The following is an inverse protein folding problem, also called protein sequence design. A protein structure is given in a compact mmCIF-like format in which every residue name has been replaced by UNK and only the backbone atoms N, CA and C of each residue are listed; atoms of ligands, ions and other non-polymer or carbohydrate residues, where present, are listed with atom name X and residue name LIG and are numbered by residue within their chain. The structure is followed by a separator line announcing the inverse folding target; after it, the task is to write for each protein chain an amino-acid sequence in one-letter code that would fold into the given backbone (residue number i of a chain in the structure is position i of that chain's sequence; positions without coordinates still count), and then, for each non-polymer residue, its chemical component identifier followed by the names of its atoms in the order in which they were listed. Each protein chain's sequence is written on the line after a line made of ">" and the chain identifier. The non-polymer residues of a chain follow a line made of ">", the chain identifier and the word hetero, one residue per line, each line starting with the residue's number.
data_IF_299266121584
#
_entry.id   IF_299266121584
#
_cell.length_a   1.000
_cell.length_b   1.000
_cell.length_c   1.000
_cell.angle_alpha   90.00
_cell.angle_beta   90.00
_cell.angle_gamma   90.00
#
_symmetry.space_group_name_H-M   'P 1'
#
loop_
_entity.id
_entity.type
_entity.pdbx_description
1 polymer ?
#
# COMPACT_ATOMS: atom_id res chain seq x y z
N UNK A 1 -10.31 -32.11 -16.60
CA UNK A 1 -9.62 -31.27 -16.23
C UNK A 1 -8.69 -31.84 -15.28
N UNK A 2 -7.68 -31.68 -15.07
CA UNK A 2 -7.07 -32.06 -13.63
C UNK A 2 -6.49 -31.32 -12.94
N UNK A 3 -6.54 -30.62 -11.86
CA UNK A 3 -5.66 -30.35 -11.17
C UNK A 3 -4.80 -30.00 -9.54
N UNK A 4 -3.56 -29.52 -9.78
CA UNK A 4 -3.25 -30.20 -8.47
C UNK A 4 -3.48 -28.77 -7.88
N UNK A 5 -4.00 -29.03 -6.78
CA UNK A 5 -4.43 -27.58 -5.55
C UNK A 5 -3.22 -28.02 -4.54
N UNK A 6 -2.36 -27.22 -4.24
CA UNK A 6 -1.62 -27.46 -2.88
C UNK A 6 -1.34 -29.06 -2.66
N UNK A 7 -1.20 -29.56 -3.85
CA UNK A 7 -0.35 -31.31 -3.89
C UNK A 7 -1.79 -31.62 -3.68
N UNK A 8 -3.11 -31.65 -3.93
CA UNK A 8 -4.71 -32.47 -3.91
C UNK A 8 -5.13 -32.16 -5.63
N UNK A 9 -4.72 -33.42 -5.91
CA UNK A 9 -5.55 -33.75 -6.87
C UNK A 9 -7.20 -33.94 -7.18
N UNK A 10 -7.66 -33.10 -7.77
CA UNK A 10 -8.94 -32.93 -8.19
C UNK A 10 -9.70 -32.64 -9.51
N UNK A 11 -10.71 -33.20 -9.88
CA UNK A 11 -11.20 -33.07 -10.84
C UNK A 11 -11.85 -31.96 -11.00
N UNK A 12 -11.95 -31.08 -11.97
CA UNK A 12 -12.51 -29.56 -12.47
C UNK A 12 -13.70 -29.85 -13.80
N UNK A 13 -14.53 -29.32 -13.55
CA UNK A 13 -15.34 -29.62 -14.93
C UNK A 13 -14.87 -28.04 -15.63
N UNK A 14 -15.34 -28.29 -17.32
CA UNK A 14 -14.95 -27.38 -18.18
C UNK A 14 -15.88 -26.04 -17.57
N UNK A 15 -15.49 -25.20 -17.88
CA UNK A 15 -16.00 -23.95 -17.17
C UNK A 15 -16.04 -23.44 -15.91
N UNK A 16 -15.70 -24.46 -15.02
CA UNK A 16 -15.50 -24.41 -13.33
C UNK A 16 -14.24 -23.20 -12.92
N UNK A 17 -14.56 -22.60 -12.50
CA UNK A 17 -13.29 -21.72 -11.64
C UNK A 17 -12.95 -22.39 -10.67
N UNK A 18 -11.34 -21.90 -10.08
CA UNK A 18 -10.57 -21.99 -9.52
C UNK A 18 -11.49 -22.60 -7.95
N UNK A 19 -12.01 -21.25 -7.82
CA UNK A 19 -13.07 -21.28 -7.02
C UNK A 19 -13.89 -22.15 -6.09
N UNK A 20 -14.52 -22.48 -7.46
CA UNK A 20 -15.26 -23.81 -7.63
C UNK A 20 -14.97 -25.20 -7.44
N UNK A 21 -13.57 -25.31 -7.58
CA UNK A 21 -12.78 -26.40 -6.95
C UNK A 21 -12.46 -26.39 -5.64
N UNK A 22 -11.49 -25.31 -5.17
CA UNK A 22 -11.25 -25.11 -3.86
C UNK A 22 -12.54 -25.28 -3.00
N UNK A 23 -13.84 -24.59 -3.23
CA UNK A 23 -14.88 -25.24 -2.18
C UNK A 23 -15.43 -26.49 -2.56
N UNK A 24 -15.03 -27.57 -3.99
CA UNK A 24 -15.56 -28.75 -3.79
C UNK A 24 -14.20 -29.29 -3.04
N UNK A 25 -13.43 -28.95 -2.52
CA UNK A 25 -11.97 -29.99 -2.20
C UNK A 25 -12.46 -29.29 -0.62
N UNK A 26 -13.40 -28.45 0.35
CA UNK A 26 -13.17 -27.77 1.29
C UNK A 26 -11.69 -27.24 1.52
N UNK A 27 -11.68 -26.02 0.65
CA UNK A 27 -10.31 -25.36 1.14
C UNK A 27 -10.70 -24.04 1.25
N UNK A 28 -12.12 -23.71 1.68
CA UNK A 28 -12.46 -22.63 1.19
C UNK A 28 -12.78 -22.21 2.88
N UNK A 29 -12.07 -22.20 3.62
CA UNK A 29 -12.01 -21.55 4.98
C UNK A 29 -12.45 -20.27 5.38
N UNK A 30 -13.62 -20.18 6.57
CA UNK A 30 -14.42 -19.12 6.78
C UNK A 30 -12.75 -18.11 7.21
N UNK A 31 -11.72 -18.39 8.31
CA UNK A 31 -11.18 -18.17 9.11
C UNK A 31 -10.30 -17.39 7.96
N UNK A 32 -9.82 -16.38 8.11
CA UNK A 32 -8.61 -15.60 6.91
C UNK A 32 -7.57 -16.68 7.34
N UNK A 33 -7.20 -16.81 8.52
CA UNK A 33 -5.63 -17.42 8.47
C UNK A 33 -5.62 -18.91 7.26
N UNK A 34 -6.86 -19.28 6.82
CA UNK A 34 -6.91 -20.78 6.12
C UNK A 34 -7.80 -20.27 4.71
N UNK A 35 -8.23 -19.47 4.90
CA UNK A 35 -9.02 -18.69 3.44
C UNK A 35 -8.19 -18.19 2.22
N UNK A 36 -8.33 -19.19 1.10
CA UNK A 36 -7.53 -18.60 0.31
C UNK A 36 -8.09 -17.41 -0.88
N UNK A 37 -7.40 -16.43 -1.16
CA UNK A 37 -7.30 -15.04 -1.52
C UNK A 37 -7.43 -14.81 -2.98
N UNK A 38 -6.19 -15.91 -3.33
CA UNK A 38 -5.48 -15.79 -5.22
C UNK A 38 -5.46 -17.42 -4.96
N UNK A 39 -5.01 -17.36 -6.40
CA UNK A 39 -4.02 -18.56 -6.92
C UNK A 39 -2.86 -18.02 -7.87
N UNK A 40 -1.81 -18.85 -7.10
CA UNK A 40 -0.77 -18.85 -8.37
C UNK A 40 -0.77 -19.96 -8.77
N UNK A 41 -0.37 -19.34 -10.03
CA UNK A 41 0.11 -20.09 -11.55
C UNK A 41 0.98 -19.82 -11.94
N UNK A 42 2.12 -20.61 -12.38
CA UNK A 42 3.90 -20.85 -12.95
C UNK A 42 4.28 -19.40 -12.27
N UNK A 43 4.14 -19.01 -11.68
CA UNK A 43 4.36 -17.57 -10.76
C UNK A 43 3.69 -16.16 -10.78
N UNK A 44 2.47 -16.63 -11.58
CA UNK A 44 1.74 -15.28 -12.14
C UNK A 44 0.14 -15.45 -10.87
N UNK A 45 0.12 -14.77 -10.01
CA UNK A 45 -1.48 -14.65 -9.20
C UNK A 45 -2.26 -14.56 -10.58
N UNK A 46 -3.55 -14.84 -9.93
CA UNK A 46 -5.15 -14.92 -10.56
C UNK A 46 -5.82 -14.89 -9.07
N UNK A 47 -7.18 -14.00 -9.75
CA UNK A 47 -8.55 -14.04 -9.41
C UNK A 47 -8.52 -15.86 -9.12
N UNK A 48 -9.82 -16.06 -7.52
CA UNK A 48 -10.10 -17.64 -7.68
C UNK A 48 -11.12 -17.73 -8.54
N UNK A 49 -11.46 -16.89 -9.26
CA UNK A 49 -12.41 -16.86 -10.06
C UNK A 49 -12.55 -17.41 -11.60
N UNK A 50 -10.50 -17.11 -12.02
CA UNK A 50 -10.42 -17.47 -13.21
C UNK A 50 -10.68 -18.84 -13.32
N UNK A 51 -10.61 -19.20 -14.29
CA UNK A 51 -11.39 -20.54 -15.28
C UNK A 51 -9.79 -20.93 -15.74
N UNK A 52 -9.49 -22.38 -15.52
CA UNK A 52 -7.86 -22.75 -15.57
C UNK A 52 -8.96 -23.15 -17.48
N UNK A 53 -7.45 -23.44 -18.40
CA UNK A 53 -7.86 -24.06 -19.64
C UNK A 53 -7.06 -25.50 -20.05
N UNK A 54 -6.07 -25.94 -18.93
CA UNK A 54 -5.85 -26.90 -19.53
C UNK A 54 -5.57 -27.58 -17.42
N UNK A 55 -4.51 -28.54 -17.66
CA UNK A 55 -4.23 -29.49 -16.47
C UNK A 55 -3.18 -28.70 -15.72
N UNK A 56 -3.41 -28.12 -14.46
CA UNK A 56 -2.49 -26.92 -14.24
C UNK A 56 -2.00 -27.54 -12.54
N UNK A 57 -1.10 -26.91 -11.82
CA UNK A 57 -0.48 -26.85 -10.86
C UNK A 57 -0.95 -25.69 -10.02
N UNK A 58 -1.61 -25.59 -8.50
CA UNK A 58 -1.96 -24.25 -8.26
C UNK A 58 -1.76 -24.54 -7.34
N UNK A 59 -0.79 -23.18 -6.62
CA UNK A 59 -1.21 -22.85 -5.51
C UNK A 59 -2.14 -22.12 -4.63
N UNK A 60 -2.69 -22.18 -3.50
CA UNK A 60 -3.56 -21.09 -3.23
C UNK A 60 -2.69 -19.77 -1.98
N UNK A 61 -2.78 -18.73 -2.21
CA UNK A 61 -2.29 -17.84 -1.86
C UNK A 61 -3.23 -17.41 -0.48
N UNK A 62 -2.73 -17.28 0.74
CA UNK A 62 -3.55 -16.83 1.90
C UNK A 62 -2.65 -15.79 2.55
N UNK A 63 -3.46 -15.22 3.70
CA UNK A 63 -3.25 -14.21 4.37
C UNK A 63 -1.61 -14.12 4.77
N UNK A 64 -1.16 -15.19 5.46
CA UNK A 64 0.17 -15.51 6.15
C UNK A 64 0.82 -15.07 5.33
N UNK A 65 0.70 -15.22 3.29
CA UNK A 65 1.66 -15.02 2.48
C UNK A 65 1.86 -13.37 2.19
N UNK A 66 3.12 -13.11 1.64
CA UNK A 66 2.91 -11.49 1.08
C UNK A 66 2.02 -11.13 0.03
N UNK A 67 2.62 -12.05 -1.30
CA UNK A 67 1.36 -12.18 -2.05
C UNK A 67 -0.01 -11.70 -1.83
N UNK A 68 -0.99 -13.02 -1.19
CA UNK A 68 -1.97 -13.22 -0.18
C UNK A 68 -2.36 -11.66 0.40
N UNK A 69 -1.42 -11.55 1.48
CA UNK A 69 -1.89 -10.38 1.85
C UNK A 69 -1.69 -8.94 1.57
N UNK A 70 -1.25 -8.56 0.01
CA UNK A 70 -1.32 -8.03 -1.00
C UNK A 70 -2.63 -8.08 -1.69
N UNK A 71 -3.52 -8.74 -1.81
CA UNK A 71 -4.67 -9.81 -2.50
C UNK A 71 -5.87 -8.67 -1.70
N UNK A 72 -5.66 -8.84 -0.03
CA UNK A 72 -6.55 -8.96 1.20
C UNK A 72 -6.48 -7.12 1.19
N UNK A 73 -4.90 -6.59 1.38
CA UNK A 73 -4.83 -5.24 1.11
C UNK A 73 -5.57 -4.47 0.12
N UNK A 74 -5.39 -4.45 -1.04
CA UNK A 74 -6.02 -4.37 -1.91
C UNK A 74 -7.90 -4.64 -2.09
N UNK A 75 -8.45 -4.89 -1.93
CA UNK A 75 -9.39 -5.52 -1.68
C UNK A 75 -10.34 -4.55 -0.36
N UNK A 76 -9.34 -4.70 0.72
CA UNK A 76 -9.91 -3.96 1.45
C UNK A 76 -10.23 -2.82 1.84
N UNK A 77 -8.48 -1.72 0.78
CA UNK A 77 -9.02 -0.07 0.35
C UNK A 77 -10.01 -0.27 -0.51
N UNK A 78 -10.58 -0.95 -1.45
CA UNK A 78 -11.18 -0.53 -2.54
C UNK A 78 -12.52 -0.09 -1.86
N UNK A 79 -12.92 -1.57 -0.92
CA UNK A 79 -13.86 -1.68 0.17
C UNK A 79 -13.86 -0.41 0.71
N UNK A 80 -13.20 0.04 1.72
CA UNK A 80 -13.10 1.30 1.87
C UNK A 80 -13.13 2.74 1.01
N UNK A 81 -12.65 2.97 -0.49
CA UNK A 81 -13.08 3.99 -1.02
C UNK A 81 -14.46 4.06 -1.33
N UNK A 82 -15.00 2.37 -1.71
CA UNK A 82 -16.44 2.73 -1.94
C UNK A 82 -17.29 2.63 -0.72
N UNK A 83 -17.16 2.71 0.74
CA UNK A 83 -18.21 2.86 1.49
C UNK A 83 -17.64 4.34 1.69
N UNK A 84 -16.33 4.61 1.54
CA UNK A 84 -16.42 6.18 1.21
C UNK A 84 -17.54 7.23 0.72
N UNK A 85 -17.59 6.86 -0.64
CA UNK A 85 -18.09 7.00 -1.51
C UNK A 85 -19.76 7.16 -1.42
N UNK A 86 -20.38 5.85 -0.61
CA UNK A 86 -21.83 5.45 -0.35
C UNK A 86 -22.17 6.79 0.57
N UNK A 87 -21.22 7.15 1.75
CA UNK A 87 -21.86 7.38 3.03
C UNK A 87 -21.41 8.87 2.65
N UNK A 88 -20.11 9.94 2.48
CA UNK A 88 -19.66 11.32 1.94
C UNK A 88 -19.25 11.00 0.17
N UNK A 89 -20.28 11.42 -0.70
CA UNK A 89 -19.95 11.13 -1.90
C UNK A 89 -18.91 12.92 -2.52
N UNK A 90 -18.66 13.52 -1.61
CA UNK A 90 -17.76 14.92 -2.03
C UNK A 90 -16.59 14.54 -1.62
N UNK A 91 -16.59 13.42 -0.71
CA UNK A 91 -15.20 13.32 0.16
C UNK A 91 -13.86 12.87 -0.53
N UNK A 92 -12.45 13.36 -0.43
CA UNK A 92 -11.75 13.23 -1.37
C UNK A 92 -10.77 12.18 -0.41
N UNK A 93 -10.62 11.06 -0.72
CA UNK A 93 -9.81 10.16 0.05
C UNK A 93 -7.97 9.83 -0.99
N UNK A 94 -7.61 10.25 0.04
CA UNK A 94 -5.56 9.15 0.03
C UNK A 94 -5.50 8.79 0.80
N UNK A 95 -4.94 7.53 0.11
CA UNK A 95 -4.54 6.54 0.72
C UNK A 95 -2.50 7.19 0.96
N UNK A 96 -2.13 7.47 1.95
CA UNK A 96 -0.94 7.74 2.25
C UNK A 96 0.38 6.94 2.06
N UNK A 97 0.08 6.22 3.16
CA UNK A 97 0.91 4.94 3.30
C UNK A 97 0.88 4.05 4.54
N UNK A 98 1.75 3.20 4.96
CA UNK A 98 1.27 2.07 6.02
C UNK A 98 2.06 2.80 7.13
N UNK A 99 1.00 2.70 8.10
CA UNK A 99 1.85 3.03 9.28
C UNK A 99 0.91 1.68 10.93
N UNK A 100 2.53 1.18 10.70
CA UNK A 100 2.25 0.04 11.40
C UNK A 100 1.63 -1.03 10.56
N UNK A 101 0.38 -2.09 11.46
CA UNK A 101 -0.22 -2.89 10.93
C UNK A 101 -1.47 -2.32 9.77
N UNK A 102 -1.68 -0.79 9.60
CA UNK A 102 -2.52 -0.23 8.98
C UNK A 102 -2.36 0.76 7.98
N UNK A 103 -3.34 1.02 7.05
CA UNK A 103 -2.90 2.12 6.26
C UNK A 103 -3.75 3.51 6.70
N UNK A 104 -2.47 4.30 6.51
CA UNK A 104 -2.91 5.98 6.71
C UNK A 104 -3.23 6.74 5.75
N UNK A 105 -4.79 7.15 5.59
CA UNK A 105 -5.82 7.67 5.13
C UNK A 105 -5.99 9.04 5.21
N UNK A 106 -6.14 9.89 4.53
CA UNK A 106 -6.66 11.28 4.71
C UNK A 106 -8.06 11.49 3.58
N UNK A 107 -8.92 12.05 4.14
CA UNK A 107 -10.12 12.28 3.57
C UNK A 107 -10.23 14.26 3.48
N UNK A 108 -10.77 14.63 2.79
CA UNK A 108 -10.58 15.96 2.47
C UNK A 108 -11.98 16.09 1.58
N UNK A 109 -12.42 17.74 1.60
CA UNK A 109 -13.45 18.07 0.47
C UNK A 109 -14.88 17.68 0.86
N UNK A 110 -15.05 17.27 2.37
CA UNK A 110 -15.98 17.55 2.97
C UNK A 110 -16.06 18.75 3.62
N UNK A 111 -17.80 19.32 3.72
CA UNK A 111 -18.00 20.67 4.39
C UNK A 111 -18.14 20.55 5.89
N UNK A 112 -17.86 19.27 6.82
CA UNK A 112 -17.00 19.49 7.97
C UNK A 112 -15.95 18.38 7.85
N UNK A 113 -15.07 18.30 8.81
CA UNK A 113 -13.76 17.67 8.81
C UNK A 113 -14.30 16.47 9.04
N UNK A 114 -13.73 15.56 8.64
CA UNK A 114 -14.12 13.77 8.53
C UNK A 114 -13.93 13.68 10.30
N UNK A 115 -14.52 13.25 11.07
CA UNK A 115 -14.38 12.87 12.75
C UNK A 115 -15.09 11.51 13.44
N UNK A 116 -14.61 11.28 14.48
CA UNK A 116 -14.78 9.91 14.61
C UNK A 116 -16.55 9.06 14.60
N UNK A 117 -17.21 9.95 14.61
CA UNK A 117 -18.54 9.21 14.02
C UNK A 117 -18.80 9.42 12.84
N UNK A 118 -18.13 10.21 11.78
CA UNK A 118 -17.77 9.93 10.76
C UNK A 118 -17.35 8.44 10.02
N UNK A 119 -16.05 8.07 10.86
CA UNK A 119 -15.56 7.11 10.93
C UNK A 119 -16.25 5.81 11.72
N UNK A 120 -16.92 5.96 12.66
CA UNK A 120 -18.05 4.67 12.80
C UNK A 120 -18.63 4.51 11.27
N UNK A 121 -19.21 5.46 10.63
CA UNK A 121 -20.59 5.68 9.77
C UNK A 121 -19.87 4.55 8.95
N UNK A 122 -18.70 5.06 8.18
CA UNK A 122 -17.81 4.50 7.02
C UNK A 122 -17.13 3.00 7.66
N UNK A 123 -16.76 2.18 8.46
CA UNK A 123 -16.82 0.82 9.14
C UNK A 123 -18.14 0.41 9.13
N UNK A 124 -19.17 0.87 9.78
CA UNK A 124 -20.31 0.60 9.44
C UNK A 124 -20.99 0.17 8.57
N UNK A 125 -20.88 0.89 7.24
CA UNK A 125 -21.10 0.42 5.60
C UNK A 125 -20.03 -0.21 4.95
N UNK A 126 -18.71 -0.10 6.03
CA UNK A 126 -18.58 -1.51 5.14
C UNK A 126 -18.46 -2.73 5.33
N UNK A 127 -18.66 -2.93 6.86
CA UNK A 127 -19.31 -4.45 7.00
C UNK A 127 -20.87 -5.10 6.31
N UNK A 128 -21.27 -3.90 5.74
CA UNK A 128 -22.70 -3.85 5.08
C UNK A 128 -22.29 -4.17 3.88
N UNK A 129 -21.23 -3.57 3.12
CA UNK A 129 -20.73 -4.24 2.09
C UNK A 129 -20.23 -5.72 1.81
N UNK A 130 -19.72 -5.79 2.64
CA UNK A 130 -19.15 -7.35 3.23
C UNK A 130 -20.23 -8.34 3.37
N UNK A 131 -21.66 -8.18 3.62
CA UNK A 131 -22.11 -9.11 4.26
C UNK A 131 -23.20 -9.20 2.38
N UNK A 132 -23.02 -8.25 1.65
CA UNK A 132 -23.70 -8.13 0.51
C UNK A 132 -22.82 -9.49 -0.50
N UNK A 133 -21.95 -9.43 -0.11
CA UNK A 133 -20.78 -10.58 -1.06
C UNK A 133 -20.39 -10.18 -2.54
N UNK A 134 -20.23 -8.53 -2.90
CA UNK A 134 -20.51 -7.81 -4.14
C UNK A 134 -19.30 -8.48 -4.92
N UNK A 135 -19.19 -9.03 -5.83
CA UNK A 135 -18.38 -9.72 -6.83
C UNK A 135 -17.39 -8.10 -7.31
N UNK A 136 -16.04 -8.64 -7.44
CA UNK A 136 -15.03 -7.41 -7.75
C UNK A 136 -14.55 -8.10 -8.87
N UNK A 137 -15.24 -7.33 -10.47
CA UNK A 137 -14.39 -7.59 -11.40
C UNK A 137 -13.65 -6.89 -11.97
N UNK A 138 -12.60 -7.20 -12.55
CA UNK A 138 -11.38 -6.56 -13.19
C UNK A 138 -11.89 -6.64 -14.92
N UNK A 139 -11.85 -5.05 -15.45
CA UNK A 139 -12.12 -4.84 -16.81
C UNK A 139 -10.83 -4.25 -17.62
N UNK A 140 -11.02 -4.38 -18.56
CA UNK A 140 -10.02 -3.47 -19.36
C UNK A 140 -11.50 -2.58 -19.83
N UNK A 141 -10.19 -1.39 -19.93
CA UNK A 141 -11.32 -0.42 -20.91
C UNK A 141 -10.58 0.51 -21.66
N UNK A 142 -10.78 0.99 -22.80
CA UNK A 142 -9.83 2.13 -23.54
C UNK A 142 -9.47 3.06 -22.33
N UNK A 143 -8.32 4.17 -22.82
CA UNK A 143 -7.97 5.46 -21.70
C UNK A 143 -9.21 6.16 -22.27
N UNK A 144 -9.57 6.37 -23.50
CA UNK A 144 -10.75 7.34 -23.86
C UNK A 144 -12.04 6.95 -22.24
N UNK A 145 -12.26 6.10 -22.18
CA UNK A 145 -13.68 5.71 -21.49
C UNK A 145 -13.01 6.29 -20.13
N UNK A 146 -11.63 5.37 -19.60
CA UNK A 146 -10.88 5.88 -18.05
C UNK A 146 -11.50 7.02 -17.62
N UNK A 147 -10.73 8.07 -18.97
CA UNK A 147 -10.36 9.53 -19.07
C UNK A 147 -12.33 10.15 -18.65
N UNK A 148 -12.91 9.79 -19.47
CA UNK A 148 -14.33 9.99 -19.21
C UNK A 148 -14.67 9.71 -17.66
N UNK A 149 -14.99 8.56 -17.31
CA UNK A 149 -15.27 8.34 -16.23
C UNK A 149 -14.55 8.99 -14.78
N UNK A 150 -12.82 8.85 -15.05
CA UNK A 150 -12.50 9.96 -14.01
C UNK A 150 -12.60 11.20 -13.90
N UNK A 151 -12.63 12.20 -14.98
CA UNK A 151 -13.18 13.63 -15.25
C UNK A 151 -15.03 14.16 -14.67
N UNK A 152 -15.71 12.89 -14.95
CA UNK A 152 -16.98 12.74 -14.61
C UNK A 152 -17.73 12.48 -13.15
N UNK A 153 -16.59 11.58 -12.80
CA UNK A 153 -16.38 11.50 -11.13
C UNK A 153 -15.31 12.27 -10.26
N UNK A 154 -15.05 13.49 -10.93
CA UNK A 154 -14.31 14.58 -9.81
C UNK A 154 -12.84 13.89 -9.68
N UNK A 155 -12.21 13.04 -10.21
CA UNK A 155 -11.05 12.54 -9.98
C UNK A 155 -10.04 13.31 -11.21
N UNK A 156 -9.73 14.49 -10.96
CA UNK A 156 -8.92 15.35 -12.31
C UNK A 156 -7.26 14.46 -11.52
N UNK A 157 -6.99 14.21 -10.78
CA UNK A 157 -5.64 14.27 -10.92
C UNK A 157 -4.97 12.41 -11.72
N UNK A 158 -6.01 11.36 -11.42
CA UNK A 158 -6.22 10.83 -11.61
C UNK A 158 -6.28 10.64 -13.42
N UNK A 159 -7.20 11.27 -14.10
CA UNK A 159 -7.83 12.07 -15.62
C UNK A 159 -6.44 12.52 -16.29
N UNK A 160 -5.68 13.43 -15.19
CA UNK A 160 -4.45 14.11 -15.50
C UNK A 160 -3.24 13.25 -15.65
N UNK A 161 -2.96 12.03 -14.29
CA UNK A 161 -1.78 10.99 -14.58
C UNK A 161 -2.22 10.59 -15.99
N UNK A 162 -3.47 9.80 -16.47
CA UNK A 162 -3.73 9.13 -17.59
C UNK A 162 -2.87 9.82 -19.27
N UNK A 163 -2.67 10.86 -18.93
CA UNK A 163 -2.43 11.70 -20.27
C UNK A 163 -0.52 11.22 -20.90
N UNK A 164 -0.35 10.50 -19.65
CA UNK A 164 1.72 10.44 -19.44
C UNK A 164 1.50 8.70 -20.21
N UNK A 165 0.43 8.21 -19.39
CA UNK A 165 0.16 6.76 -20.35
C UNK A 165 0.75 6.05 -21.75
N UNK A 166 1.37 5.63 -22.12
CA UNK A 166 2.00 4.60 -23.01
C UNK A 166 0.75 3.82 -23.75
N UNK A 167 0.12 3.10 -23.14
CA UNK A 167 -1.05 2.37 -23.51
C UNK A 167 -1.87 2.31 -23.96
N UNK A 168 -2.81 1.92 -24.64
CA UNK A 168 -4.45 2.61 -25.21
C UNK A 168 -5.20 1.63 -24.36
N UNK A 169 -4.88 0.91 -23.84
CA UNK A 169 -6.03 0.48 -22.42
C UNK A 169 -5.14 0.66 -21.09
N UNK A 170 -6.29 0.38 -20.15
CA UNK A 170 -6.46 0.57 -18.42
C UNK A 170 -7.27 -0.66 -17.96
N UNK A 171 -6.62 -1.21 -16.98
CA UNK A 171 -7.42 -2.10 -16.36
C UNK A 171 -7.80 -1.82 -14.80
N UNK A 172 -9.10 -1.88 -14.66
CA UNK A 172 -9.64 -1.44 -13.11
C UNK A 172 -10.73 -2.25 -12.38
N UNK A 173 -10.84 -2.23 -11.41
CA UNK A 173 -11.92 -2.89 -11.22
C UNK A 173 -13.07 -2.38 -10.74
N UNK A 174 -14.25 -2.80 -10.53
CA UNK A 174 -15.44 -2.67 -10.87
C UNK A 174 -15.91 -3.19 -9.28
N UNK A 175 -16.69 -2.39 -8.49
CA UNK A 175 -17.78 -2.79 -7.57
C UNK A 175 -19.12 -1.91 -7.61
N UNK A 176 -20.27 -2.68 -7.87
CA UNK A 176 -21.44 -1.87 -7.74
C UNK A 176 -21.39 -0.51 -8.66
N UNK A 177 -21.55 -0.50 -9.44
CA UNK A 177 -21.33 0.63 -10.63
C UNK A 177 -20.44 1.45 -10.51
N UNK A 178 -19.35 1.64 -9.54
CA UNK A 178 -18.18 2.20 -9.18
C UNK A 178 -16.70 1.43 -10.15
N UNK A 179 -15.77 2.55 -10.46
CA UNK A 179 -14.33 1.90 -10.60
C UNK A 179 -13.37 2.50 -10.55
N UNK A 180 -12.39 1.78 -9.93
CA UNK A 180 -11.21 2.73 -9.60
C UNK A 180 -10.12 1.15 -10.14
N UNK A 181 -9.13 1.90 -10.23
CA UNK A 181 -7.70 1.38 -10.49
C UNK A 181 -6.90 0.46 -9.42
N UNK A 182 -6.15 -0.60 -9.55
CA UNK A 182 -5.62 -1.01 -8.73
C UNK A 182 -3.94 -2.10 -9.39
N UNK A 183 -3.40 -2.19 -8.43
CA UNK A 183 -2.37 -3.15 -9.59
C UNK A 183 -1.99 -4.14 -8.87
N UNK A 184 -2.28 -5.26 -9.55
CA UNK A 184 -2.23 -6.75 -9.18
C UNK A 184 -4.09 -7.51 -8.58
N UNK A 185 -4.01 -8.58 -8.08
CA UNK A 185 -5.12 -9.28 -8.34
C UNK A 185 -5.70 -8.90 -6.73
N UNK A 186 -7.42 -8.80 -6.57
CA UNK A 186 -8.28 -8.86 -5.63
C UNK A 186 -9.07 -10.38 -5.71
N UNK A 187 -9.20 -10.00 -4.69
CA UNK A 187 -9.97 -11.22 -3.82
C UNK A 187 -11.68 -11.36 -4.55
N UNK A 188 -11.98 -12.07 -4.54
CA UNK A 188 -13.58 -12.57 -5.68
C UNK A 188 -14.80 -11.83 -5.32
N UNK A 189 -14.65 -11.56 -4.12
CA UNK A 189 -15.78 -10.45 -3.36
C UNK A 189 -15.72 -9.90 -2.32
N UNK A 190 -16.44 -9.02 -1.85
CA UNK A 190 -16.32 -8.00 -0.61
C UNK A 190 -16.28 -8.77 0.55
N UNK A 191 -17.04 -10.11 1.17
CA UNK A 191 -16.95 -10.77 1.65
C UNK A 191 -15.25 -11.17 1.98
N UNK A 192 -14.72 -10.97 1.48
CA UNK A 192 -12.97 -11.65 1.57
C UNK A 192 -12.32 -10.49 2.82
N UNK A 193 -12.72 -9.58 2.88
CA UNK A 193 -12.10 -8.55 3.51
C UNK A 193 -13.00 -8.13 4.59
N UNK A 194 -13.03 -9.10 5.83
CA UNK A 194 -13.89 -8.81 6.71
C UNK A 194 -13.53 -8.52 7.89
N UNK A 195 -11.95 -8.60 8.08
CA UNK A 195 -11.29 -8.51 9.44
C UNK A 195 -10.52 -7.21 9.35
N UNK A 196 -10.83 -6.18 10.34
CA UNK A 196 -10.50 -4.73 9.92
C UNK A 196 -11.17 -4.03 11.08
N UNK A 197 -10.98 -2.55 10.90
CA UNK A 197 -11.06 -1.47 11.84
C UNK A 197 -10.71 -0.43 10.81
N UNK A 198 -11.80 0.71 11.30
CA UNK A 198 -11.15 1.67 10.59
C UNK A 198 -11.13 2.67 12.22
N UNK A 199 -10.15 2.95 12.51
CA UNK A 199 -9.31 3.93 13.55
C UNK A 199 -9.12 5.54 13.19
N UNK A 200 -10.27 6.55 13.58
CA UNK A 200 -10.25 7.61 13.87
C UNK A 200 -8.54 8.03 14.60
N UNK A 201 -8.19 8.87 14.00
CA UNK A 201 -6.44 9.38 14.56
C UNK A 201 -7.04 10.68 14.50
N UNK A 202 -7.17 11.79 13.45
CA UNK A 202 -8.03 13.45 13.94
C UNK A 202 -8.65 13.42 12.58
N UNK A 203 -8.66 14.96 13.13
CA UNK A 203 -9.61 15.23 11.62
C UNK A 203 -9.03 15.35 10.82
N UNK A 204 -9.89 14.55 9.75
CA UNK A 204 -9.59 14.84 8.05
C UNK A 204 -8.48 13.06 8.35
N UNK A 205 -8.02 12.53 9.38
CA UNK A 205 -7.10 11.42 9.12
C UNK A 205 -7.88 10.09 9.70
N UNK A 206 -7.46 8.81 8.84
CA UNK A 206 -8.19 7.62 9.69
C UNK A 206 -6.84 6.44 9.80
N UNK A 207 -6.87 5.35 10.29
CA UNK A 207 -5.99 4.14 10.07
C UNK A 207 -7.02 3.20 9.91
N UNK A 208 -6.90 2.51 8.09
CA UNK A 208 -7.28 1.37 8.23
C UNK A 208 -6.74 0.25 8.69
N UNK A 209 -7.37 -0.24 9.77
CA UNK A 209 -6.12 -1.82 10.57
C UNK A 209 -6.54 -2.81 10.24
N UNK A 210 -5.54 -3.30 9.72
CA UNK A 210 -5.66 -4.91 9.24
C UNK A 210 -4.88 -6.24 10.16
N UNK A 211 -5.07 -6.77 9.90
CA UNK A 211 -4.79 -8.28 11.20
C UNK A 211 -3.32 -7.81 11.01
N UNK A 212 -2.80 -8.46 12.32
CA UNK A 212 -1.34 -8.97 12.01
C UNK A 212 -0.96 -10.49 11.33
N UNK A 213 0.37 -10.80 11.25
CA UNK A 213 0.03 -12.40 10.40
C UNK A 213 0.10 -13.34 11.26
N UNK A 214 0.44 -12.62 12.32
CA UNK A 214 0.98 -13.91 13.90
C UNK A 214 -0.60 -14.00 14.25
N UNK A 215 -1.75 -13.51 14.06
CA UNK A 215 -3.13 -13.19 14.45
C UNK A 215 -4.06 -12.44 12.84
N UNK A 216 -4.44 -13.49 12.56
CA UNK A 216 -4.72 -13.14 11.02
C UNK A 216 -5.99 -12.65 11.21
N UNK A 217 -6.96 -13.71 12.41
CA UNK A 217 -8.41 -13.62 12.06
C UNK A 217 -9.36 -12.42 13.37
N UNK A 218 -8.34 -11.16 13.69
CA UNK A 218 -8.77 -10.36 14.44
C UNK A 218 -7.76 -9.02 13.61
N UNK A 219 -8.66 -7.63 13.95
CA UNK A 219 -8.20 -6.76 13.38
C UNK A 219 -6.86 -6.91 14.38
N UNK A 220 -6.09 -5.78 14.08
CA UNK A 220 -4.59 -5.39 15.07
C UNK A 220 -5.21 -4.19 15.69
N UNK A 221 -3.92 -3.84 16.74
CA UNK A 221 -4.94 -2.82 17.60
C UNK A 221 -3.83 -1.41 17.00
N UNK A 222 -4.19 0.02 17.44
CA UNK A 222 -3.78 0.86 17.21
C UNK A 222 -2.21 1.37 17.60
N UNK A 223 -1.40 1.30 17.30
CA UNK A 223 -0.61 1.89 17.74
C UNK A 223 -0.12 3.14 17.14
N UNK A 224 0.06 4.01 17.86
CA UNK A 224 0.26 5.86 17.44
C UNK A 224 2.26 5.88 17.44
N UNK A 225 2.42 6.39 16.95
CA UNK A 225 3.84 6.39 15.73
C UNK A 225 3.86 8.01 15.73
N UNK A 226 4.45 9.49 16.60
CA UNK A 226 3.65 10.63 16.22
C UNK A 226 4.68 10.71 15.62
N UNK A 227 6.20 10.51 16.04
CA UNK A 227 7.71 11.12 15.28
C UNK A 227 7.59 10.71 14.01
N UNK A 228 7.40 9.03 13.32
CA UNK A 228 7.07 8.87 12.27
C UNK A 228 6.40 9.52 10.99
N UNK A 229 4.93 9.89 11.76
CA UNK A 229 4.01 10.13 11.20
C UNK A 229 3.95 11.86 11.09
N UNK A 230 5.06 12.42 11.86
CA UNK A 230 5.30 13.65 11.78
C UNK A 230 6.29 13.97 10.65
N UNK A 231 7.15 13.10 10.15
CA UNK A 231 7.89 13.01 8.83
C UNK A 231 7.38 12.66 7.78
N UNK A 232 6.53 11.83 7.72
CA UNK A 232 5.70 11.46 6.69
C UNK A 232 4.39 12.66 6.45
N UNK A 233 4.36 13.68 7.51
CA UNK A 233 3.35 14.98 7.18
C UNK A 233 4.05 15.84 6.65
N UNK A 234 5.20 15.77 7.02
CA UNK A 234 6.41 17.06 6.62
C UNK A 234 6.85 16.69 4.98
N UNK A 235 6.42 15.49 4.75
CA UNK A 235 7.28 14.98 3.10
C UNK A 235 6.21 15.67 2.54
N UNK A 236 4.79 15.35 2.93
CA UNK A 236 3.75 15.32 2.46
C UNK A 236 3.09 17.45 2.07
N UNK A 237 4.01 17.60 2.96
CA UNK A 237 3.90 19.62 3.12
C UNK A 237 4.59 19.89 2.09
N UNK A 238 5.89 19.38 2.46
CA UNK A 238 7.10 19.70 1.18
C UNK A 238 6.45 19.45 -0.26
N UNK A 239 6.23 18.63 -0.71
CA UNK A 239 5.60 17.47 -2.21
C UNK A 239 4.60 18.90 -2.31
N UNK A 240 3.64 19.35 -1.37
CA UNK A 240 2.56 20.76 -1.80
C UNK A 240 3.44 21.86 -2.58
N UNK A 241 4.47 22.30 -1.17
CA UNK A 241 5.09 23.54 -1.07
C UNK A 241 6.00 23.66 -2.44
N UNK A 242 6.17 22.48 -3.25
CA UNK A 242 7.12 22.83 -4.11
C UNK A 242 6.40 21.88 -5.47
N UNK A 243 5.07 22.27 -5.69
CA UNK A 243 4.44 22.12 -6.36
C UNK A 243 4.84 20.62 -7.28
N UNK A 244 4.84 19.96 -6.56
CA UNK A 244 5.36 18.53 -6.77
C UNK A 244 4.99 17.46 -5.90
N UNK A 245 2.96 16.93 -5.56
CA UNK A 245 2.89 16.15 -4.80
C UNK A 245 2.29 15.12 -5.39
N UNK A 246 2.49 14.75 -6.59
CA UNK A 246 1.76 13.99 -7.17
C UNK A 246 2.81 13.42 -8.43
N UNK A 247 2.45 12.22 -9.21
CA UNK A 247 3.66 11.75 -10.34
C UNK A 247 3.26 12.32 -11.52
N UNK A 248 1.79 13.19 -11.84
CA UNK A 248 1.59 13.92 -12.95
C UNK A 248 2.75 15.45 -12.49
N UNK A 249 2.50 15.52 -11.56
CA UNK A 249 3.34 17.33 -11.12
C UNK A 249 4.83 17.09 -11.19
N UNK A 250 5.39 16.02 -11.23
CA UNK A 250 6.83 15.68 -11.60
C UNK A 250 7.22 15.27 -13.21
N UNK A 251 6.24 14.42 -13.30
CA UNK A 251 6.08 14.63 -15.26
C UNK A 251 6.16 15.78 -15.93
N UNK A 252 4.91 17.21 -15.42
CA UNK A 252 4.56 18.41 -15.98
C UNK A 252 6.55 19.40 -15.83
N UNK A 253 6.98 18.98 -14.60
CA UNK A 253 8.36 19.73 -14.46
C UNK A 253 9.17 18.87 -15.49
N UNK A 254 9.09 17.64 -15.33
CA UNK A 254 10.30 17.26 -16.71
C UNK A 254 9.79 18.08 -18.17
N UNK A 255 8.59 17.80 -18.35
CA UNK A 255 8.01 18.53 -19.77
C UNK A 255 8.72 19.70 -19.86
N UNK A 256 8.26 20.68 -18.65
CA UNK A 256 8.42 21.97 -18.63
C UNK A 256 9.81 22.57 -18.90
N UNK A 257 11.10 21.25 -18.39
CA UNK A 257 12.38 21.75 -18.39
C UNK A 257 12.67 21.98 -16.61
N UNK A 258 11.74 22.47 -15.67
CA UNK A 258 12.03 22.70 -14.49
C UNK A 258 12.64 21.75 -13.89
N UNK A 259 13.04 20.33 -13.86
CA UNK A 259 13.26 19.42 -12.95
C UNK A 259 14.62 19.57 -12.35
N UNK A 260 15.47 20.36 -13.08
CA UNK A 260 16.47 20.84 -12.53
C UNK A 260 16.86 21.66 -11.33
N UNK A 261 15.41 22.53 -11.02
CA UNK A 261 15.35 23.52 -10.03
C UNK A 261 14.76 22.40 -9.07
N UNK A 262 14.06 22.13 -9.41
CA UNK A 262 13.09 20.89 -8.32
C UNK A 262 14.18 19.87 -7.44
N UNK A 263 15.40 19.49 -8.37
CA UNK A 263 16.47 18.70 -8.05
C UNK A 263 17.40 19.29 -6.96
N UNK A 264 17.49 20.67 -7.25
CA UNK A 264 18.26 21.18 -6.51
C UNK A 264 17.82 21.77 -4.88
N UNK A 265 16.12 22.44 -5.10
CA UNK A 265 15.57 22.18 -3.89
C UNK A 265 15.61 21.27 -3.33
N UNK A 266 15.21 20.40 -3.67
CA UNK A 266 15.36 18.93 -2.46
C UNK A 266 16.50 18.95 -1.80
N UNK A 267 18.29 19.11 -3.06
CA UNK A 267 19.15 18.56 -2.33
C UNK A 267 19.51 19.90 -1.01
N UNK A 268 19.35 21.15 -1.40
CA UNK A 268 19.29 22.11 -0.52
C UNK A 268 18.55 21.73 1.03
N UNK A 269 17.46 21.28 0.71
CA UNK A 269 16.57 20.63 1.76
C UNK A 269 16.95 19.65 2.81
N UNK A 270 17.56 18.91 2.09
CA UNK A 270 18.10 17.92 2.64
C UNK A 270 19.52 17.66 3.26
N UNK A 271 20.50 18.35 2.65
CA UNK A 271 21.79 18.90 3.27
C UNK A 271 21.39 19.98 4.78
N UNK A 272 19.92 21.16 4.96
CA UNK A 272 19.57 21.71 5.53
C UNK A 272 18.84 20.42 6.99
N UNK A 273 18.32 19.47 6.06
CA UNK A 273 18.10 18.85 7.29
C UNK A 273 19.18 17.48 8.06
N UNK A 274 20.41 17.39 7.25
CA UNK A 274 21.58 16.93 8.05
C UNK A 274 22.22 17.89 8.82
N UNK A 275 22.07 19.39 8.91
CA UNK A 275 23.02 20.16 9.39
C UNK A 275 22.33 20.57 11.04
N UNK A 276 20.69 20.34 10.81
CA UNK A 276 19.86 20.32 12.01
C UNK A 276 19.74 18.91 13.05
N UNK A 277 20.21 17.89 12.28
CA UNK A 277 20.86 16.53 13.07
C UNK A 277 21.90 16.75 13.13
N UNK A 278 23.03 17.06 12.90
CA UNK A 278 24.36 17.58 13.56
C UNK A 278 24.33 18.63 14.84
N UNK A 279 23.58 19.44 14.55
CA UNK A 279 23.54 20.32 15.79
C UNK A 279 22.55 19.70 17.09
N UNK A 280 21.99 19.23 16.59
CA UNK A 280 20.93 18.06 17.91
C UNK A 280 22.19 17.18 18.28
N UNK A 281 23.02 16.34 17.85
CA UNK A 281 24.00 15.68 17.75
C UNK A 281 25.00 16.30 18.78
N UNK A 282 25.16 17.59 18.46
CA UNK A 282 26.37 18.10 19.31
C UNK A 282 25.74 18.97 20.56
N UNK A 283 24.53 19.21 20.62
CA UNK A 283 23.91 20.05 21.65
C UNK A 283 23.32 18.76 22.91
N UNK A 284 23.36 17.62 21.88
CA UNK A 284 22.88 16.43 23.19
C UNK A 284 24.25 16.03 23.55
N UNK A 285 25.57 15.94 23.28
CA UNK A 285 26.47 15.81 23.49
C UNK A 285 26.91 14.09 23.52
N UNK A 286 25.98 13.42 22.08
CA UNK A 286 25.76 12.58 21.81
C UNK A 286 27.65 11.27 21.67
N UNK A 287 28.31 10.62 22.14
CA UNK A 287 29.22 9.81 22.08
C UNK A 287 29.01 8.85 20.61
N UNK A 288 28.16 8.53 20.22
CA UNK A 288 27.61 7.36 19.30
C UNK A 288 25.99 7.77 18.84
N UNK A 289 25.96 7.46 17.24
CA UNK A 289 24.80 8.06 16.48
C UNK A 289 24.46 6.73 15.84
N UNK A 290 23.52 5.98 16.13
CA UNK A 290 23.24 5.04 14.83
C UNK A 290 22.42 5.14 14.04
N UNK A 291 23.07 4.82 12.89
CA UNK A 291 21.90 5.01 11.60
C UNK A 291 21.72 3.77 10.79
N UNK A 292 20.00 3.77 11.03
CA UNK A 292 19.37 2.15 11.00
C UNK A 292 18.32 2.77 9.61
N UNK A 293 17.73 1.53 9.04
CA UNK A 293 17.34 1.97 7.49
C UNK A 293 17.59 0.62 6.83
N UNK A 294 16.29 0.40 5.89
CA UNK A 294 16.23 -0.41 5.09
C UNK A 294 17.11 -0.79 4.24
N UNK A 295 17.89 -1.90 3.12
CA UNK A 295 18.63 -1.83 2.21
C UNK A 295 18.14 -0.94 1.34
N UNK A 296 19.30 -0.21 0.73
CA UNK A 296 19.35 1.02 -0.45
C UNK A 296 18.60 1.91 0.18
N UNK A 297 18.20 2.21 1.02
CA UNK A 297 17.32 3.67 2.17
C UNK A 297 18.46 5.41 1.98
N UNK A 298 19.79 4.86 1.67
CA UNK A 298 20.45 6.09 2.16
C UNK A 298 21.35 6.11 2.96
N UNK A 299 21.26 5.00 4.07
CA UNK A 299 21.72 4.79 5.28
C UNK A 299 23.91 5.74 5.44
N UNK A 300 24.25 5.16 4.18
CA UNK A 300 25.95 4.86 3.85
C UNK A 300 25.85 7.16 3.73
N UNK A 301 25.03 7.12 2.93
CA UNK A 301 24.96 8.20 2.07
C UNK A 301 24.58 9.54 3.10
N UNK A 302 23.48 8.88 4.18
CA UNK A 302 23.29 10.26 5.16
C UNK A 302 24.20 10.13 6.05
N UNK A 303 24.61 8.90 6.04
CA UNK A 303 26.17 8.93 7.86
C UNK A 303 26.81 9.94 6.97
N UNK A 304 27.54 10.33 5.89
CA UNK A 304 28.64 10.56 5.06
C UNK A 304 28.26 12.23 5.57
N UNK A 305 26.62 12.33 5.02
CA UNK A 305 26.67 13.88 4.93
C UNK A 305 26.06 14.57 6.75
N UNK A 306 26.07 13.89 7.31
CA UNK A 306 25.76 13.88 8.89
C UNK A 306 27.11 14.28 9.19
N UNK A 307 28.23 13.17 9.11
CA UNK A 307 29.69 13.54 9.10
C UNK A 307 30.34 14.81 8.67
N UNK A 308 29.94 15.35 7.49
CA UNK A 308 30.62 16.35 6.91
C UNK A 308 29.93 17.50 7.89
N UNK A 309 28.37 17.32 7.99
CA UNK A 309 28.13 18.74 8.61
C UNK A 309 28.94 18.97 10.43
N UNK A 310 28.83 17.74 10.71
CA UNK A 310 29.89 17.69 12.19
C UNK A 310 31.51 18.41 11.93
N UNK A 311 32.18 17.87 10.80
CA UNK A 311 33.15 18.30 10.66
C UNK A 311 33.30 19.95 10.61
N UNK A 312 31.79 20.48 10.34
CA UNK A 312 31.85 21.82 10.12
C UNK A 312 31.92 22.56 11.64
N UNK A 313 31.64 21.62 12.50
CA UNK A 313 31.59 22.07 14.09
C UNK A 313 32.76 22.02 14.89
N UNK A 314 33.67 21.26 13.73
CA UNK A 314 34.79 21.35 14.96
C UNK A 314 34.89 19.22 15.57
N UNK A 315 33.73 18.98 15.49
CA UNK A 315 33.92 17.64 15.12
C UNK A 315 34.54 16.23 14.39
N UNK A 316 34.96 15.56 15.18
CA UNK A 316 35.68 14.70 14.12
C UNK A 316 35.17 12.88 14.01
N UNK A 317 34.12 12.93 13.86
CA UNK A 317 33.25 11.40 13.86
C UNK A 317 34.37 10.60 12.98
N UNK A 318 34.40 9.31 14.02
CA UNK A 318 34.14 7.62 13.08
C UNK A 318 33.14 7.10 12.54
N UNK A 319 33.32 6.90 11.53
CA UNK A 319 32.31 5.89 10.54
C UNK A 319 32.68 4.34 10.76
N UNK A 320 32.01 3.89 11.15
CA UNK A 320 31.48 2.38 11.22
C UNK A 320 30.64 1.61 10.77
N UNK A 321 30.74 0.71 9.54
CA UNK A 321 29.75 0.22 8.97
C UNK A 321 29.77 -1.34 9.83
N UNK A 322 28.86 -1.68 9.94
CA UNK A 322 28.36 -3.09 10.39
C UNK A 322 28.49 -3.85 9.62
N UNK A 323 28.18 -3.99 8.56
CA UNK A 323 28.51 -4.76 7.65
C UNK A 323 29.73 -4.78 7.14
N UNK A 324 31.09 -4.60 7.64
CA UNK A 324 32.16 -4.99 7.75
C UNK A 324 32.95 -6.14 9.08
N UNK A 325 31.75 -6.12 9.72
CA UNK A 325 32.00 -6.84 11.08
C UNK A 325 30.89 -8.43 11.28
N UNK A 326 30.45 -8.27 9.38
CA UNK A 326 29.57 -10.06 9.35
C UNK A 326 30.14 -10.95 8.77
N UNK A 327 30.54 -12.17 9.85
CA UNK A 327 31.32 -13.32 9.50
C UNK A 327 30.37 -14.04 8.40
N UNK A 328 30.98 -15.03 7.16
CA UNK A 328 30.90 -15.56 6.15
C UNK A 328 29.60 -16.27 6.82
N UNK A 329 28.34 -16.61 5.97
CA UNK A 329 27.29 -17.38 6.57
C UNK A 329 27.19 -18.94 6.63
N UNK A 330 28.98 -19.53 6.21
CA UNK A 330 29.06 -20.98 6.65
C UNK A 330 29.90 -20.78 7.94
N UNK A 331 30.12 -19.17 9.19
CA UNK A 331 30.54 -19.69 10.34
C UNK A 331 29.60 -19.40 11.15
N UNK A 332 28.52 -18.41 10.88
CA UNK A 332 27.34 -17.89 11.57
C UNK A 332 26.35 -18.81 11.72
N UNK A 333 26.23 -18.72 13.36
CA UNK A 333 25.54 -19.89 14.50
C UNK A 333 24.62 -19.40 14.31
N UNK A 334 23.48 -18.21 13.55
CA UNK A 334 22.30 -18.14 13.45
C UNK A 334 21.54 -19.00 12.42
N UNK A 335 22.51 -19.65 11.54
CA UNK A 335 21.67 -20.42 10.08
C UNK A 335 21.88 -21.81 10.80
N UNK A 336 21.95 -22.20 12.21
CA UNK A 336 22.33 -23.74 11.92
C UNK A 336 20.70 -24.02 13.53
#
# INVERSE_FOLDING_TARGET
>A
MRLDIDGRNCELESGRSILDAAKKEGLDSIMLSDRPLAAQIGGEVFNLRFTPKKDTQIHLLRYGEDMGRRVYERTLQFLFILAMRKEFPRARVCVRYSLGPGLFITVDGMEEPFNEEAALKVETEMRRLVRLKLPLERRRISIKEALSFYEQDGQADKAKLLKWRRFSYFDVYQIDGYMDYFYGEMAPDTSYADVFRVKYVHDGAVVLLMPRNDAPDVPSDYVDLPKLNAVFHQSDEWGRLMECATVNDLNTHIQNGTIRELVRINEALHDRGYADIADKIVQKGAKAVLVAGPSSSGKTTSAHRISTQLRLQGCHPVMLSLDDYYIDRDLSLIHI
#
